data_IF_790335057723
#
_entry.id   IF_790335057723
#
_cell.length_a   1.000
_cell.length_b   1.000
_cell.length_c   1.000
_cell.angle_alpha   90.00
_cell.angle_beta   90.00
_cell.angle_gamma   90.00
#
_symmetry.space_group_name_H-M   'P 1'
#
loop_
_entity.id
_entity.type
_entity.pdbx_description
1 polymer ?
#
# COMPACT_ATOMS: atom_id res chain seq x y z
N UNK A 1 -24.65 14.43 -36.69
CA UNK A 1 -23.73 14.46 -37.03
C UNK A 1 -23.30 15.19 -35.20
N UNK A 2 -22.25 14.32 -34.89
CA UNK A 2 -21.30 15.04 -34.12
C UNK A 2 -19.51 14.57 -34.54
N UNK A 3 -19.60 15.56 -35.07
CA UNK A 3 -18.15 15.78 -35.71
C UNK A 3 -16.92 16.32 -34.37
N UNK A 4 -17.08 15.78 -33.49
CA UNK A 4 -16.40 16.35 -32.25
C UNK A 4 -15.98 14.87 -31.11
N UNK A 5 -14.59 14.60 -31.16
CA UNK A 5 -14.29 14.04 -30.19
C UNK A 5 -15.11 13.57 -28.67
N UNK A 6 -15.72 12.34 -28.89
CA UNK A 6 -16.94 12.39 -27.65
C UNK A 6 -15.54 12.12 -26.52
N UNK A 7 -15.56 13.48 -25.85
CA UNK A 7 -14.89 13.43 -24.30
C UNK A 7 -15.40 11.88 -23.55
N UNK A 8 -14.33 11.27 -22.86
CA UNK A 8 -14.70 10.02 -22.32
C UNK A 8 -15.90 11.55 -20.69
N UNK A 9 -16.42 10.21 -20.54
CA UNK A 9 -17.56 10.88 -19.39
C UNK A 9 -17.17 11.05 -17.84
N UNK A 10 -15.71 11.29 -17.55
CA UNK A 10 -15.34 11.43 -16.21
C UNK A 10 -15.70 13.21 -16.62
N UNK A 11 -16.51 13.54 -15.55
CA UNK A 11 -16.88 15.24 -14.84
C UNK A 11 -16.08 15.58 -13.60
N UNK A 12 -15.87 17.02 -13.88
CA UNK A 12 -14.75 17.17 -12.52
C UNK A 12 -15.35 17.16 -11.44
N UNK A 13 -14.57 16.78 -10.42
CA UNK A 13 -14.37 16.15 -9.20
C UNK A 13 -13.50 16.37 -8.21
N UNK A 14 -13.66 15.86 -7.23
CA UNK A 14 -12.48 15.79 -5.90
C UNK A 14 -13.08 14.74 -5.32
N UNK A 15 -12.09 13.85 -5.33
CA UNK A 15 -12.12 12.36 -4.61
C UNK A 15 -11.13 13.04 -2.82
N UNK A 16 -11.61 12.28 -1.95
CA UNK A 16 -11.82 12.44 -0.62
C UNK A 16 -10.95 10.87 -0.12
N UNK A 17 -9.92 10.41 0.10
CA UNK A 17 -9.18 9.22 0.12
C UNK A 17 -8.58 9.32 1.38
N UNK A 18 -9.73 8.55 2.74
CA UNK A 18 -9.52 8.05 3.74
C UNK A 18 -8.81 6.29 3.79
N UNK A 19 -7.48 6.33 4.25
CA UNK A 19 -6.59 5.08 4.85
C UNK A 19 -5.48 5.98 6.42
N UNK A 20 -5.16 4.88 6.44
CA UNK A 20 -4.49 4.77 7.80
C UNK A 20 -4.60 5.71 8.91
N UNK A 21 -5.62 6.37 8.98
CA UNK A 21 -6.36 7.34 9.73
C UNK A 21 -6.23 8.94 9.41
N UNK A 22 -5.73 8.61 8.10
CA UNK A 22 -5.48 10.10 7.62
C UNK A 22 -6.03 10.36 6.37
N UNK A 23 -6.32 11.63 6.07
CA UNK A 23 -7.12 12.65 4.65
C UNK A 23 -6.55 12.46 3.82
N UNK A 24 -6.18 12.79 2.61
CA UNK A 24 -6.37 13.62 1.67
C UNK A 24 -7.29 13.32 0.13
N UNK A 25 -7.10 14.92 -0.14
CA UNK A 25 -7.85 14.74 -1.47
C UNK A 25 -7.03 15.00 -2.60
N UNK A 26 -7.87 14.23 -3.97
CA UNK A 26 -7.16 14.35 -5.32
C UNK A 26 -8.54 15.17 -6.37
N UNK A 27 -7.98 16.31 -7.17
CA UNK A 27 -8.86 16.37 -7.69
C UNK A 27 -8.55 15.85 -9.40
N UNK A 28 -9.85 15.39 -9.50
CA UNK A 28 -10.31 14.82 -10.96
C UNK A 28 -10.70 15.81 -11.90
N UNK A 29 -10.13 16.71 -13.10
CA UNK A 29 -10.53 17.14 -13.87
C UNK A 29 -11.95 16.33 -15.05
N UNK A 30 -12.44 16.77 -15.54
CA UNK A 30 -13.83 16.48 -16.29
C UNK A 30 -12.36 16.45 -17.79
N UNK A 31 -12.84 14.82 -17.94
CA UNK A 31 -12.32 14.09 -19.18
C UNK A 31 -10.93 13.62 -19.20
N UNK A 32 -10.61 13.38 -17.72
CA UNK A 32 -9.41 12.86 -17.19
C UNK A 32 -9.18 11.10 -17.54
N UNK A 33 -8.38 10.37 -17.66
CA UNK A 33 -7.89 9.15 -18.06
C UNK A 33 -7.97 8.70 -16.58
N UNK A 34 -8.22 7.43 -16.55
CA UNK A 34 -8.13 6.55 -15.76
C UNK A 34 -6.99 6.40 -15.02
N UNK A 35 -5.86 6.65 -15.97
CA UNK A 35 -4.23 6.61 -15.56
C UNK A 35 -3.95 7.75 -15.11
N UNK A 36 -4.34 9.34 -15.34
CA UNK A 36 -4.12 10.42 -14.72
C UNK A 36 -4.44 10.16 -13.12
N UNK A 37 -6.08 9.67 -12.96
CA UNK A 37 -6.54 9.40 -11.84
C UNK A 37 -5.98 8.78 -10.73
N UNK A 38 -5.11 7.30 -11.53
CA UNK A 38 -4.78 6.26 -10.62
C UNK A 38 -3.10 6.86 -10.27
N UNK A 39 -2.54 7.82 -10.86
CA UNK A 39 -1.29 8.50 -10.75
C UNK A 39 -1.44 9.66 -9.41
N UNK A 40 -2.54 10.84 -9.75
CA UNK A 40 -2.93 11.48 -8.87
C UNK A 40 -3.15 10.60 -7.30
N UNK A 41 -3.41 9.84 -7.50
CA UNK A 41 -4.31 9.00 -6.16
C UNK A 41 -2.99 8.06 -5.70
N UNK A 42 -1.81 7.69 -6.33
CA UNK A 42 -0.28 7.34 -6.20
C UNK A 42 0.05 8.56 -5.46
N UNK A 43 0.09 9.37 -6.18
CA UNK A 43 1.07 10.75 -5.24
C UNK A 43 0.41 10.95 -3.95
N UNK A 44 -0.30 10.62 -3.87
CA UNK A 44 -0.87 11.24 -1.78
C UNK A 44 -0.69 9.54 -1.53
N UNK A 45 -0.19 7.85 -1.88
CA UNK A 45 -0.19 7.31 -1.34
C UNK A 45 0.83 7.00 0.06
N UNK A 46 1.71 7.91 0.34
CA UNK A 46 2.65 7.86 1.16
C UNK A 46 1.71 8.06 2.95
N UNK A 47 0.66 9.25 2.55
CA UNK A 47 0.47 9.44 3.54
C UNK A 47 -1.19 8.83 3.74
N UNK A 48 -1.63 8.66 2.74
CA UNK A 48 -3.12 7.83 2.92
C UNK A 48 -3.47 5.76 3.13
N UNK A 49 -2.01 5.63 2.58
CA UNK A 49 -1.66 4.25 2.14
C UNK A 49 -2.13 3.52 1.56
N UNK A 50 -3.31 4.32 0.48
CA UNK A 50 -4.22 3.61 -0.38
C UNK A 50 -3.58 4.11 -1.77
N UNK A 51 -3.22 2.67 -2.45
CA UNK A 51 -2.61 3.04 -3.93
C UNK A 51 -3.85 2.60 -4.67
N UNK A 52 -3.50 2.89 -6.17
CA UNK A 52 -4.56 2.60 -7.33
C UNK A 52 -3.82 1.88 -8.24
N UNK A 53 -4.69 1.21 -9.13
CA UNK A 53 -3.98 0.85 -10.50
C UNK A 53 -4.68 1.54 -11.68
N UNK A 54 -4.90 1.65 -12.71
CA UNK A 54 -6.03 2.27 -14.08
C UNK A 54 -5.33 0.73 -15.01
N UNK A 55 -6.70 0.74 -16.07
CA UNK A 55 -6.66 -0.08 -16.66
C UNK A 55 -7.86 0.26 -17.81
N UNK A 56 -7.56 -0.31 -19.28
CA UNK A 56 -8.86 0.23 -20.06
C UNK A 56 -9.04 -1.08 -21.12
N UNK A 57 -10.35 -1.43 -20.69
CA UNK A 57 -10.46 -2.25 -21.66
C UNK A 57 -11.60 -2.16 -22.64
N UNK A 58 -11.66 -2.14 -23.64
CA UNK A 58 -12.83 -1.91 -25.17
C UNK A 58 -12.96 -3.61 -25.94
N UNK A 59 -13.63 -3.83 -26.54
CA UNK A 59 -14.25 -4.61 -27.43
C UNK A 59 -14.71 -3.96 -28.90
N UNK A 60 -14.54 -4.29 -29.53
CA UNK A 60 -14.74 -3.65 -31.14
C UNK A 60 -15.34 -5.27 -31.63
N UNK A 61 -16.88 -5.16 -32.19
CA UNK A 61 -17.26 -6.50 -32.54
C UNK A 61 -18.76 -6.12 -33.35
N UNK A 62 -19.79 -7.21 -33.28
CA UNK A 62 -20.92 -7.64 -34.07
C UNK A 62 -20.84 -6.42 -34.87
N UNK A 63 -20.07 -6.73 -36.28
CA UNK A 63 -19.85 -6.30 -37.55
C UNK A 63 -20.81 -6.82 -38.43
N UNK A 64 -21.47 -5.84 -39.00
CA UNK A 64 -22.24 -6.58 -39.85
C UNK A 64 -22.35 -6.79 -41.33
N UNK A 65 -21.13 -6.38 -41.40
CA UNK A 65 -20.82 -6.29 -43.31
C UNK A 65 -19.14 -6.55 -42.95
N UNK A 66 -18.60 -7.13 -44.12
CA UNK A 66 -17.22 -7.89 -43.87
C UNK A 66 -16.48 -6.69 -45.56
N UNK A 67 -15.71 -5.99 -45.29
CA UNK A 67 -15.21 -4.52 -45.99
C UNK A 67 -13.72 -4.44 -45.60
N UNK A 68 -13.43 -3.44 -45.57
CA UNK A 68 -11.97 -2.43 -45.25
C UNK A 68 -12.87 -1.79 -44.30
N UNK A 69 -12.12 -1.65 -42.70
CA UNK A 69 -12.22 -1.02 -42.06
C UNK A 69 -11.19 0.06 -41.50
N UNK A 70 -11.42 1.49 -41.60
CA UNK A 70 -10.88 2.40 -41.37
C UNK A 70 -11.26 3.35 -40.02
N UNK A 71 -10.43 4.06 -38.94
CA UNK A 71 -10.87 4.50 -38.18
C UNK A 71 -9.62 5.24 -37.42
N UNK A 72 -9.53 6.52 -36.48
CA UNK A 72 -8.72 6.60 -35.95
C UNK A 72 -8.34 6.46 -34.87
N UNK A 73 -7.17 5.95 -33.99
CA UNK A 73 -7.23 5.50 -32.61
C UNK A 73 -6.68 6.11 -31.80
N UNK A 74 -6.91 6.56 -30.52
CA UNK A 74 -6.06 7.28 -29.54
C UNK A 74 -6.30 6.41 -28.23
N UNK A 75 -4.72 6.54 -27.29
CA UNK A 75 -4.62 5.65 -26.41
C UNK A 75 -3.44 6.75 -25.39
N UNK A 76 -2.43 6.36 -25.14
CA UNK A 76 -1.77 7.44 -24.70
C UNK A 76 -0.59 8.77 -26.12
N UNK A 77 -1.24 8.38 -27.09
CA UNK A 77 -0.87 9.55 -27.95
C UNK A 77 -1.72 10.50 -27.63
N UNK A 78 -0.90 11.84 -28.54
CA UNK A 78 -1.69 12.86 -28.04
C UNK A 78 -2.01 13.44 -29.77
N UNK A 79 -2.07 12.55 -30.96
CA UNK A 79 -2.15 12.43 -32.47
C UNK A 79 -3.07 11.52 -32.76
N UNK A 80 -3.86 11.53 -33.57
CA UNK A 80 -4.42 10.04 -34.19
C UNK A 80 -3.49 9.54 -34.82
N UNK A 81 -3.91 8.18 -34.85
CA UNK A 81 -2.88 7.25 -35.81
C UNK A 81 -4.67 6.54 -36.40
N UNK A 82 -3.99 6.23 -37.68
CA UNK A 82 -5.22 5.93 -38.52
C UNK A 82 -4.85 4.08 -38.37
N UNK A 83 -5.67 3.31 -38.24
CA UNK A 83 -5.64 2.09 -38.42
C UNK A 83 -7.00 1.84 -39.43
N UNK A 84 -5.91 1.02 -40.10
CA UNK A 84 -6.85 0.46 -42.01
C UNK A 84 -6.63 -1.14 -41.86
N UNK A 85 -7.64 -2.57 -41.59
CA UNK A 85 -7.71 -3.45 -42.15
C UNK A 85 -9.16 -3.96 -43.02
N UNK A 86 -8.37 -4.90 -43.71
CA UNK A 86 -9.67 -5.91 -44.49
C UNK A 86 -10.11 -6.95 -44.47
N UNK A 87 -11.17 -6.67 -43.69
CA UNK A 87 -12.33 -7.73 -42.69
C UNK A 87 -13.04 -8.90 -44.01
N UNK A 88 -12.35 -10.13 -44.37
CA UNK A 88 -13.17 -11.04 -44.99
C UNK A 88 -14.43 -11.65 -44.81
N UNK A 89 -14.41 -11.68 -43.51
CA UNK A 89 -15.71 -12.18 -43.17
C UNK A 89 -15.99 -11.56 -41.72
N UNK A 90 -17.32 -11.29 -41.09
CA UNK A 90 -17.74 -10.54 -39.98
C UNK A 90 -17.39 -11.63 -38.75
N UNK A 91 -16.64 -12.60 -38.73
CA UNK A 91 -16.30 -13.37 -37.50
C UNK A 91 -14.77 -13.52 -37.19
N UNK A 92 -13.70 -12.56 -38.18
CA UNK A 92 -12.65 -12.61 -38.15
C UNK A 92 -12.02 -11.41 -38.54
N UNK A 93 -11.38 -10.77 -37.20
CA UNK A 93 -11.66 -9.43 -36.85
C UNK A 93 -9.88 -9.37 -36.82
N UNK A 94 -8.90 -10.68 -37.40
CA UNK A 94 -7.57 -10.77 -36.88
C UNK A 94 -6.53 -9.56 -37.70
N UNK A 95 -6.69 -9.20 -38.87
CA UNK A 95 -6.19 -8.14 -39.35
C UNK A 95 -6.82 -7.01 -38.62
N UNK A 96 -8.10 -6.53 -38.32
CA UNK A 96 -7.95 -5.15 -37.19
C UNK A 96 -6.74 -5.37 -36.01
N UNK A 97 -7.06 -6.37 -35.50
CA UNK A 97 -6.18 -6.56 -34.15
C UNK A 97 -4.42 -6.30 -34.37
N UNK A 98 -4.19 -7.16 -35.87
CA UNK A 98 -2.76 -6.78 -36.30
C UNK A 98 -2.54 -4.98 -36.77
N UNK A 99 -3.55 -4.74 -37.14
CA UNK A 99 -3.48 -3.45 -37.53
C UNK A 99 -3.09 -2.34 -35.99
N UNK A 100 -4.28 -2.70 -35.22
CA UNK A 100 -3.80 -1.62 -33.88
C UNK A 100 -2.49 -2.51 -33.55
N UNK A 101 -2.00 -3.41 -33.37
CA UNK A 101 -1.36 -4.01 -32.26
C UNK A 101 0.40 -3.54 -33.59
N UNK A 102 0.65 -3.20 -34.68
CA UNK A 102 1.48 -2.73 -35.67
C UNK A 102 1.89 -1.07 -35.25
N UNK A 103 0.50 -0.75 -34.14
CA UNK A 103 0.70 0.87 -33.64
C UNK A 103 0.97 0.97 -32.20
N UNK A 104 1.27 -0.30 -31.43
CA UNK A 104 1.37 -0.50 -29.82
C UNK A 104 1.87 0.99 -29.43
N UNK A 105 3.29 0.70 -29.88
CA UNK A 105 4.33 1.50 -29.92
C UNK A 105 3.60 3.33 -29.23
N UNK A 106 2.84 3.73 -30.77
CA UNK A 106 2.08 5.29 -30.15
C UNK A 106 1.33 5.22 -29.73
N UNK A 107 0.11 3.90 -29.41
CA UNK A 107 -1.42 4.14 -28.82
C UNK A 107 -0.85 3.53 -27.62
N UNK A 108 -0.24 2.57 -27.57
CA UNK A 108 -0.35 2.20 -26.01
C UNK A 108 -0.94 0.85 -25.78
N UNK A 109 -1.78 0.49 -26.94
CA UNK A 109 -2.75 -0.13 -26.92
C UNK A 109 -2.55 -1.44 -27.22
N UNK A 110 -2.73 -2.92 -26.99
CA UNK A 110 -2.98 -4.18 -27.68
C UNK A 110 -4.32 -4.73 -27.87
N UNK A 111 -4.08 -5.59 -28.58
CA UNK A 111 -5.26 -5.75 -29.27
C UNK A 111 -5.26 -7.56 -29.27
N UNK A 112 -6.59 -8.05 -29.19
CA UNK A 112 -6.61 -9.85 -29.01
C UNK A 112 -7.88 -10.01 -30.05
N UNK A 113 -7.95 -11.34 -30.27
CA UNK A 113 -9.41 -11.76 -31.20
C UNK A 113 -9.93 -12.68 -30.19
N UNK A 114 -10.79 -12.61 -29.70
CA UNK A 114 -11.93 -14.08 -29.68
C UNK A 114 -13.11 -13.71 -29.97
N UNK A 115 -13.84 -14.99 -30.43
CA UNK A 115 -15.01 -15.64 -30.70
C UNK A 115 -15.69 -14.14 -31.93
N UNK A 116 -15.19 -13.92 -32.70
CA UNK A 116 -15.59 -12.23 -33.52
C UNK A 116 -15.50 -11.22 -33.12
N UNK A 117 -14.64 -10.62 -31.82
CA UNK A 117 -14.40 -9.45 -31.04
C UNK A 117 -12.79 -9.55 -30.85
N UNK A 118 -12.56 -7.98 -31.29
CA UNK A 118 -11.34 -7.66 -31.33
C UNK A 118 -11.60 -6.83 -29.89
N UNK A 119 -10.51 -7.59 -28.57
CA UNK A 119 -10.30 -6.98 -27.31
C UNK A 119 -9.04 -5.71 -27.52
N UNK A 120 -9.64 -4.75 -27.53
CA UNK A 120 -8.15 -3.66 -26.97
C UNK A 120 -8.12 -3.37 -25.38
N UNK A 121 -6.52 -3.57 -25.19
CA UNK A 121 -6.36 -3.09 -23.68
C UNK A 121 -5.23 -1.94 -23.90
N UNK A 122 -5.56 -1.16 -22.86
CA UNK A 122 -4.55 -0.15 -22.53
C UNK A 122 -3.81 -0.50 -20.96
N UNK A 123 -3.02 -1.56 -20.85
CA UNK A 123 -2.13 -1.44 -19.65
C UNK A 123 -2.25 0.10 -18.53
N UNK A 124 -1.78 1.00 -18.98
CA UNK A 124 -1.69 2.24 -17.88
C UNK A 124 -3.07 2.57 -18.08
N UNK A 125 -4.22 2.30 -18.49
CA UNK A 125 -5.96 2.83 -18.25
C UNK A 125 -4.84 4.22 -18.58
N UNK A 126 -5.06 4.50 -19.97
CA UNK A 126 -5.13 5.64 -21.04
C UNK A 126 -6.87 5.12 -21.67
N UNK A 127 -7.41 6.13 -22.02
CA UNK A 127 -8.78 5.95 -22.95
C UNK A 127 -8.61 5.20 -24.10
N UNK A 128 -9.18 4.66 -24.29
CA UNK A 128 -9.33 3.71 -25.63
C UNK A 128 -10.52 4.58 -26.65
N UNK A 129 -10.45 5.72 -27.82
CA UNK A 129 -10.80 6.54 -28.13
C UNK A 129 -10.72 6.32 -29.81
N UNK A 130 -11.71 6.12 -30.40
CA UNK A 130 -12.17 5.40 -31.75
C UNK A 130 -12.86 7.02 -32.51
N UNK A 131 -11.94 7.71 -33.47
CA UNK A 131 -12.73 8.49 -34.22
C UNK A 131 -12.91 8.06 -35.82
N UNK A 132 -13.77 8.51 -36.20
CA UNK A 132 -14.20 8.30 -38.56
C UNK A 132 -14.13 7.17 -38.28
N UNK A 133 -14.97 5.88 -37.81
CA UNK A 133 -15.27 5.33 -37.73
C UNK A 133 -16.11 4.90 -39.53
N UNK A 134 -15.20 3.94 -40.00
CA UNK A 134 -15.88 3.56 -41.62
C UNK A 134 -15.73 2.23 -42.20
N UNK A 135 -16.71 1.93 -42.81
CA UNK A 135 -16.80 -0.02 -43.44
C UNK A 135 -16.83 0.95 -45.02
N UNK A 136 -16.00 -0.20 -45.73
CA UNK A 136 -16.54 0.35 -46.92
C UNK A 136 -17.72 -0.43 -47.75
N UNK A 137 -17.99 -1.74 -46.84
CA UNK A 137 -19.48 -2.17 -47.35
C UNK A 137 -20.45 -1.38 -46.62
N UNK A 138 -20.21 -0.71 -45.82
CA UNK A 138 -21.68 0.01 -44.56
C UNK A 138 -21.56 -1.06 -43.63
N UNK A 139 -22.57 -0.76 -43.15
CA UNK A 139 -23.24 -1.60 -41.73
C UNK A 139 -22.38 -0.33 -40.54
N UNK A 140 -22.89 -1.34 -39.25
CA UNK A 140 -22.94 -1.22 -38.08
C UNK A 140 -21.46 -2.18 -37.29
N UNK A 141 -20.54 -1.33 -36.66
CA UNK A 141 -20.13 -2.38 -35.43
C UNK A 141 -20.21 -1.84 -33.83
N UNK A 142 -20.12 -2.62 -33.01
CA UNK A 142 -20.55 -2.57 -31.94
C UNK A 142 -19.25 -1.98 -31.31
N UNK A 143 -18.88 -1.22 -29.84
CA UNK A 143 -17.78 -0.67 -29.30
C UNK A 143 -18.50 -1.12 -27.69
N UNK A 144 -17.62 -1.77 -26.87
CA UNK A 144 -18.49 -1.98 -25.57
C UNK A 144 -17.54 -1.79 -24.28
N UNK A 145 -17.13 -1.07 -23.74
CA UNK A 145 -15.80 -1.04 -22.50
C UNK A 145 -16.35 -2.28 -21.46
N UNK A 146 -15.01 -2.95 -21.19
CA UNK A 146 -14.89 -4.37 -20.27
C UNK A 146 -14.52 -3.86 -19.44
N UNK A 147 -14.62 -4.73 -18.18
CA UNK A 147 -13.91 -4.28 -16.93
C UNK A 147 -12.82 -5.17 -17.00
N UNK A 148 -11.86 -4.58 -17.16
CA UNK A 148 -9.89 -5.45 -17.32
C UNK A 148 -10.00 -5.89 -15.50
N UNK A 149 -10.96 -5.70 -14.55
CA UNK A 149 -10.21 -6.55 -13.31
C UNK A 149 -11.61 -7.65 -12.86
N UNK A 150 -12.10 -7.64 -13.63
CA UNK A 150 -12.82 -9.02 -14.00
C UNK A 150 -12.40 -10.01 -14.14
N UNK A 151 -12.76 -11.20 -13.54
CA UNK A 151 -12.11 -12.55 -13.45
C UNK A 151 -12.25 -13.72 -14.64
N UNK A 152 -14.28 -12.50 -15.34
CA UNK A 152 -14.79 -12.81 -16.78
C UNK A 152 -15.18 -11.61 -17.35
N UNK A 153 -14.97 -11.83 -18.76
CA UNK A 153 -15.33 -10.56 -19.34
C UNK A 153 -17.09 -9.95 -19.22
N UNK A 154 -17.09 -9.03 -18.20
CA UNK A 154 -18.49 -8.11 -18.12
C UNK A 154 -17.84 -6.93 -18.51
N UNK A 155 -19.27 -6.61 -19.29
CA UNK A 155 -18.90 -5.54 -20.06
C UNK A 155 -19.64 -4.25 -18.77
N UNK A 156 -19.40 -3.07 -19.45
CA UNK A 156 -19.22 -1.93 -18.86
C UNK A 156 -19.52 -0.63 -19.34
N UNK A 157 -20.86 -0.90 -18.77
CA UNK A 157 -21.96 0.25 -19.57
C UNK A 157 -22.96 -0.27 -20.68
N UNK A 158 -23.58 0.56 -21.67
CA UNK A 158 -24.11 0.02 -22.73
C UNK A 158 -23.21 0.37 -23.95
N UNK A 159 -23.19 -0.55 -25.10
CA UNK A 159 -22.66 -0.94 -25.79
C UNK A 159 -22.82 0.23 -27.32
N UNK A 160 -22.00 0.85 -27.80
CA UNK A 160 -22.05 1.95 -28.68
C UNK A 160 -22.36 1.59 -29.88
N UNK A 161 -23.00 1.38 -30.40
CA UNK A 161 -23.11 1.27 -32.22
C UNK A 161 -22.04 2.14 -32.94
N UNK A 162 -21.25 1.87 -33.80
CA UNK A 162 -20.03 3.11 -34.10
C UNK A 162 -21.32 2.59 -35.90
N UNK A 163 -21.51 3.83 -36.56
CA UNK A 163 -22.13 3.56 -37.90
C UNK A 163 -21.12 4.26 -39.37
N UNK A 164 -20.96 2.67 -40.11
CA UNK A 164 -20.31 3.45 -40.97
C UNK A 164 -21.31 4.94 -41.92
N UNK A 165 -19.80 5.99 -42.37
CA UNK A 165 -20.01 6.57 -43.60
C UNK A 165 -20.98 8.08 -42.62
N UNK A 166 -21.09 8.10 -41.27
CA UNK A 166 -21.28 9.12 -40.53
C UNK A 166 -20.38 9.78 -39.65
N UNK A 167 -19.14 9.03 -39.64
CA UNK A 167 -17.96 9.77 -38.81
C UNK A 167 -17.87 9.59 -37.55
N UNK A 168 -18.31 8.08 -37.34
CA UNK A 168 -18.74 7.98 -36.08
C UNK A 168 -18.09 7.83 -34.90
N UNK A 169 -17.73 8.47 -33.75
CA UNK A 169 -16.92 8.86 -32.71
C UNK A 169 -17.11 8.10 -31.69
N UNK A 170 -16.53 7.38 -30.14
CA UNK A 170 -16.72 6.98 -29.53
C UNK A 170 -15.45 6.56 -28.30
N UNK A 171 -15.42 7.34 -27.40
CA UNK A 171 -14.29 6.90 -26.24
C UNK A 171 -14.88 5.83 -25.30
N UNK A 172 -14.10 4.70 -24.88
CA UNK A 172 -14.27 3.68 -23.70
C UNK A 172 -13.48 4.30 -22.54
N UNK A 173 -14.01 5.10 -21.40
CA UNK A 173 -12.68 5.62 -20.40
C UNK A 173 -12.49 4.21 -19.50
N UNK A 174 -11.37 4.21 -18.92
CA UNK A 174 -10.50 3.54 -18.29
C UNK A 174 -11.47 2.95 -16.70
N UNK A 175 -10.76 2.04 -16.07
CA UNK A 175 -11.62 2.08 -14.55
C UNK A 175 -10.29 1.83 -13.61
N UNK A 176 -10.48 2.18 -12.50
CA UNK A 176 -9.46 2.50 -11.50
C UNK A 176 -9.68 1.60 -10.12
N UNK A 177 -8.93 0.94 -10.15
CA UNK A 177 -8.72 -0.16 -8.61
C UNK A 177 -8.02 0.28 -7.44
N UNK A 178 -8.49 0.37 -6.46
CA UNK A 178 -7.70 0.78 -5.18
C UNK A 178 -7.64 0.03 -4.70
N UNK A 179 -6.02 -0.25 -3.48
CA UNK A 179 -5.43 -1.15 -3.28
C UNK A 179 -4.86 -0.19 -1.61
N UNK A 180 -5.14 -1.04 -0.70
CA UNK A 180 -4.44 -1.08 0.68
C UNK A 180 -4.39 -1.62 1.20
N UNK A 181 -3.17 -2.27 2.25
CA UNK A 181 -2.87 -3.22 3.48
C UNK A 181 -3.89 -2.90 4.29
N UNK A 182 -3.74 -1.60 4.67
CA UNK A 182 -5.71 -1.52 5.82
C UNK A 182 -7.02 -1.10 5.09
N UNK A 183 -7.76 -1.08 6.03
CA UNK A 183 -8.92 -0.56 5.80
C UNK A 183 -9.26 0.93 4.75
N UNK A 184 -9.87 0.90 4.15
CA UNK A 184 -10.07 2.22 3.72
C UNK A 184 -11.17 2.53 2.89
N UNK A 185 -11.50 4.13 2.95
CA UNK A 185 -12.55 5.01 2.52
C UNK A 185 -12.43 5.97 1.27
N UNK A 186 -13.30 5.61 -0.08
CA UNK A 186 -13.18 6.77 -0.84
C UNK A 186 -14.55 7.65 -1.02
N UNK A 187 -14.35 8.81 -1.05
CA UNK A 187 -15.62 9.71 -1.22
C UNK A 187 -15.22 10.60 -2.09
N UNK A 188 -16.60 11.31 -2.94
CA UNK A 188 -16.73 11.68 -4.22
C UNK A 188 -17.66 12.92 -3.77
N UNK A 189 -17.43 14.16 -4.31
CA UNK A 189 -18.07 15.47 -4.36
C UNK A 189 -19.35 14.87 -4.99
N UNK A 190 -19.44 14.18 -6.35
CA UNK A 190 -20.19 13.91 -7.79
C UNK A 190 -20.47 12.82 -7.79
N UNK A 191 -21.77 12.26 -7.86
CA UNK A 191 -22.16 11.00 -7.51
C UNK A 191 -22.87 10.10 -9.12
N UNK A 192 -22.32 11.12 -10.51
CA UNK A 192 -23.01 10.66 -11.85
C UNK A 192 -21.70 10.40 -12.88
N UNK A 193 -20.59 10.11 -12.33
CA UNK A 193 -19.30 10.23 -12.81
C UNK A 193 -18.78 8.53 -12.53
N UNK A 194 -17.45 8.96 -11.82
CA UNK A 194 -16.87 7.72 -11.43
C UNK A 194 -17.29 6.77 -10.02
N UNK A 195 -18.54 7.46 -9.16
CA UNK A 195 -19.21 7.02 -8.38
C UNK A 195 -20.47 7.14 -8.76
N UNK A 196 -21.52 6.23 -8.02
CA UNK A 196 -23.20 6.45 -8.81
C UNK A 196 -23.52 7.53 -7.34
N UNK A 197 -22.72 7.59 -6.09
CA UNK A 197 -23.84 8.51 -4.93
C UNK A 197 -22.72 9.53 -5.03
N UNK A 198 -22.82 10.72 -4.70
CA UNK A 198 -22.01 11.86 -3.82
C UNK A 198 -22.30 11.89 -2.48
N UNK A 199 -20.97 12.46 -1.84
CA UNK A 199 -20.50 12.43 -0.27
C UNK A 199 -20.71 11.31 0.78
N UNK A 200 -20.80 9.96 -0.41
CA UNK A 200 -21.07 8.47 0.21
C UNK A 200 -19.50 7.63 0.43
N UNK A 201 -19.46 7.51 1.35
CA UNK A 201 -17.89 6.87 1.95
C UNK A 201 -17.83 5.62 1.05
N UNK A 202 -17.27 5.21 0.20
CA UNK A 202 -17.10 3.60 -0.56
C UNK A 202 -16.24 3.06 0.52
N UNK A 203 -16.76 1.69 1.25
CA UNK A 203 -15.89 1.39 2.16
C UNK A 203 -14.72 0.42 1.48
N UNK A 204 -13.92 0.00 1.33
CA UNK A 204 -12.77 -1.08 1.05
C UNK A 204 -13.41 -1.99 1.28
N UNK A 205 -13.43 -4.17 0.16
CA UNK A 205 -13.87 -5.05 1.12
C UNK A 205 -12.31 -5.71 1.32
N UNK A 206 -12.54 -6.46 2.54
CA UNK A 206 -10.91 -7.32 2.37
C UNK A 206 -11.15 -8.57 1.70
N UNK A 207 -9.88 -8.67 0.57
CA UNK A 207 -9.45 -9.64 0.00
C UNK A 207 -9.08 -10.47 1.12
N UNK A 208 -10.19 -11.64 1.81
CA UNK A 208 -9.41 -12.43 2.45
C UNK A 208 -8.43 -13.75 1.29
N UNK A 209 -7.01 -13.74 1.95
CA UNK A 209 -5.88 -14.80 1.28
C UNK A 209 -6.42 -16.07 0.71
N UNK A 210 -7.11 -16.75 1.90
CA UNK A 210 -8.21 -18.17 1.25
C UNK A 210 -9.09 -17.86 0.37
N UNK A 211 -9.49 -17.02 -0.08
CA UNK A 211 -10.49 -16.75 -1.03
C UNK A 211 -9.96 -16.31 -2.76
N UNK A 212 -8.50 -16.61 -2.46
CA UNK A 212 -7.70 -15.56 -3.54
C UNK A 212 -7.85 -17.10 -4.86
N UNK A 213 -8.39 -16.51 -5.86
CA UNK A 213 -8.38 -17.94 -7.00
C UNK A 213 -7.32 -17.27 -8.28
N UNK A 214 -6.44 -18.05 -8.59
CA UNK A 214 -5.08 -17.85 -9.36
C UNK A 214 -5.55 -18.74 -10.82
N UNK A 215 -6.37 -19.06 -11.09
CA UNK A 215 -7.10 -19.58 -12.44
C UNK A 215 -7.22 -18.26 -13.12
N UNK A 216 -7.75 -17.09 -12.99
CA UNK A 216 -7.55 -16.27 -14.02
C UNK A 216 -6.33 -15.53 -14.19
N UNK A 217 -5.80 -14.95 -15.36
CA UNK A 217 -5.01 -13.75 -14.99
C UNK A 217 -5.64 -12.68 -13.81
N UNK A 218 -6.68 -12.15 -14.03
CA UNK A 218 -7.13 -11.03 -13.44
C UNK A 218 -6.47 -11.55 -11.78
N UNK A 219 -7.51 -12.63 -11.43
CA UNK A 219 -7.34 -13.10 -10.13
C UNK A 219 -5.80 -13.51 -9.48
N UNK A 220 -4.90 -13.61 -10.42
CA UNK A 220 -3.46 -13.96 -10.46
C UNK A 220 -2.97 -12.28 -10.10
N UNK A 221 -3.37 -11.30 -10.48
CA UNK A 221 -2.69 -9.77 -10.19
C UNK A 221 -3.20 -9.86 -9.12
N UNK A 222 -4.73 -10.16 -8.09
CA UNK A 222 -5.16 -9.44 -7.20
C UNK A 222 -4.89 -10.35 -6.37
N UNK A 223 -4.14 -11.77 -6.49
CA UNK A 223 -3.71 -12.41 -5.69
C UNK A 223 -2.19 -12.05 -5.18
N UNK A 224 -1.11 -11.37 -6.28
CA UNK A 224 -0.20 -10.76 -5.49
C UNK A 224 -0.35 -9.55 -5.00
N UNK A 225 -0.84 -8.52 -5.38
CA UNK A 225 -1.79 -7.61 -4.17
C UNK A 225 -1.70 -7.56 -3.11
N UNK A 226 -2.88 -8.69 -2.74
CA UNK A 226 -3.15 -9.00 -1.89
C UNK A 226 -2.26 -10.22 -0.81
N UNK A 227 -1.51 -10.48 -1.04
CA UNK A 227 -0.04 -11.37 -0.42
C UNK A 227 1.06 -10.31 0.06
N UNK A 228 1.20 -9.27 -1.16
CA UNK A 228 1.91 -8.46 -0.75
C UNK A 228 1.58 -7.53 0.19
N UNK A 229 0.68 -7.01 0.47
CA UNK A 229 -0.41 -6.14 1.89
C UNK A 229 -0.05 -7.64 2.97
N UNK A 230 -0.38 -8.29 2.73
CA UNK A 230 -0.54 -9.02 3.88
C UNK A 230 1.03 -9.86 4.16
N UNK A 231 2.23 -9.88 3.29
CA UNK A 231 3.13 -9.82 3.92
C UNK A 231 4.33 -8.33 4.68
N UNK A 232 3.59 -7.52 3.84
CA UNK A 232 3.80 -6.18 4.08
C UNK A 232 3.42 -6.02 5.99
N UNK A 233 2.27 -6.30 6.09
CA UNK A 233 1.49 -6.22 7.79
C UNK A 233 2.50 -7.37 8.51
N UNK A 234 2.78 -8.43 8.15
CA UNK A 234 3.40 -9.33 8.99
C UNK A 234 5.01 -8.82 9.16
N UNK A 235 5.25 -7.91 8.21
CA UNK A 235 6.78 -7.38 8.03
C UNK A 235 6.88 -6.46 9.56
N UNK A 236 5.62 -5.18 9.17
CA UNK A 236 5.45 -4.38 10.09
C UNK A 236 5.60 -5.17 11.37
N UNK A 237 4.61 -6.39 11.57
CA UNK A 237 4.89 -6.49 12.86
C UNK A 237 5.24 -7.20 13.54
N UNK A 238 6.45 -7.76 13.03
CA UNK A 238 7.88 -8.49 13.49
C UNK A 238 8.68 -7.33 13.35
N UNK A 239 8.93 -6.51 12.53
CA UNK A 239 9.62 -4.83 13.46
C UNK A 239 9.19 -4.20 14.86
N UNK A 240 8.29 -4.08 14.49
CA UNK A 240 7.76 -3.62 16.21
C UNK A 240 8.16 -4.44 17.13
N UNK A 241 7.78 -6.36 16.72
CA UNK A 241 7.93 -6.99 18.02
C UNK A 241 9.88 -6.95 18.40
N UNK A 242 10.55 -6.45 16.77
CA UNK A 242 12.09 -6.23 17.13
C UNK A 242 12.15 -5.07 17.28
N UNK A 243 11.67 -3.94 17.69
CA UNK A 243 11.73 -2.69 18.30
C UNK A 243 11.48 -3.13 19.92
N UNK A 244 10.34 -3.61 20.22
CA UNK A 244 10.51 -4.48 21.83
C UNK A 244 11.55 -4.58 22.30
N UNK A 245 12.18 -5.95 21.57
CA UNK A 245 13.18 -6.62 22.05
C UNK A 245 14.47 -5.68 22.24
N UNK A 246 14.68 -4.62 21.49
CA UNK A 246 15.72 -3.92 21.54
C UNK A 246 15.29 -2.79 22.86
N UNK A 247 14.20 -2.49 22.79
CA UNK A 247 13.84 -1.93 23.88
C UNK A 247 14.11 -2.83 25.38
N UNK A 248 13.51 -4.12 25.76
CA UNK A 248 13.90 -4.89 26.81
C UNK A 248 16.13 -5.41 26.90
N UNK A 249 16.04 -5.45 25.53
CA UNK A 249 17.89 -5.33 25.89
C UNK A 249 18.17 -4.39 26.67
N UNK A 250 18.00 -2.91 26.16
CA UNK A 250 18.49 -1.64 26.68
C UNK A 250 17.84 -1.47 28.06
N UNK A 251 17.12 -1.84 28.34
CA UNK A 251 16.35 -1.79 29.89
C UNK A 251 16.74 -2.77 30.88
N UNK A 252 17.19 -3.96 30.72
CA UNK A 252 17.64 -4.85 30.99
C UNK A 252 19.14 -4.61 31.62
N UNK A 253 20.27 -3.74 30.25
CA UNK A 253 21.47 -3.55 30.46
C UNK A 253 21.92 -1.97 31.57
N UNK A 254 20.47 -1.52 31.39
CA UNK A 254 20.73 -0.57 32.34
C UNK A 254 20.32 -1.00 33.71
N UNK A 255 19.23 -1.80 34.24
CA UNK A 255 18.62 -2.18 35.73
C UNK A 255 19.95 -2.98 36.11
N UNK A 256 20.36 -3.89 35.49
CA UNK A 256 21.97 -4.90 35.60
C UNK A 256 22.72 -3.63 36.22
N UNK A 257 23.12 -2.47 35.66
CA UNK A 257 24.09 -1.30 35.84
C UNK A 257 23.92 -0.90 37.27
N UNK A 258 22.60 -0.35 36.98
CA UNK A 258 21.91 0.20 38.55
C UNK A 258 21.84 -0.54 39.50
N UNK A 259 21.69 -2.25 39.26
CA UNK A 259 21.46 -3.31 40.56
C UNK A 259 23.04 -3.68 41.26
N UNK A 260 24.17 -3.73 40.22
CA UNK A 260 25.50 -3.72 40.36
C UNK A 260 25.94 -2.37 41.34
N UNK A 261 25.63 -1.02 40.88
CA UNK A 261 25.93 0.25 41.49
C UNK A 261 25.22 0.26 42.57
N UNK A 262 24.39 -0.46 43.14
CA UNK A 262 23.14 -0.38 44.30
C UNK A 262 23.84 -1.58 45.15
N UNK A 263 24.37 -2.08 44.86
CA UNK A 263 24.75 -3.75 45.73
C UNK A 263 26.28 -3.17 46.06
N UNK A 264 26.77 -2.14 45.31
CA UNK A 264 28.57 -1.85 45.69
C UNK A 264 28.08 -0.38 47.00
N UNK A 265 27.22 0.07 46.30
CA UNK A 265 27.44 1.06 47.34
C UNK A 265 26.25 0.38 48.85
N UNK A 266 25.30 -0.35 48.56
CA UNK A 266 25.34 -1.08 50.19
C UNK A 266 26.61 -2.07 50.98
N UNK A 267 27.00 -2.87 49.90
CA UNK A 267 28.66 -3.31 50.22
C UNK A 267 29.51 -2.38 51.13
N UNK A 268 29.74 -0.89 50.30
CA UNK A 268 30.78 0.19 50.92
C UNK A 268 29.54 0.47 52.51
N UNK A 269 28.39 0.52 52.74
CA UNK A 269 27.50 0.91 53.77
C UNK A 269 28.03 -0.28 55.14
N UNK A 270 27.69 -1.40 54.06
CA UNK A 270 27.60 -2.51 55.43
C UNK A 270 29.19 -2.38 55.48
N UNK A 271 30.07 -2.57 54.75
CA UNK A 271 31.47 -2.80 54.99
C UNK A 271 32.12 -1.99 56.18
N UNK A 272 31.63 -0.90 55.91
CA UNK A 272 31.99 1.06 57.29
C UNK A 272 31.27 0.87 58.37
N UNK A 273 29.91 -0.18 58.34
CA UNK A 273 29.17 -0.30 59.49
C UNK A 273 29.74 -1.22 60.39
N UNK A 274 30.64 -2.52 59.43
CA UNK A 274 30.93 -3.31 60.08
C UNK A 274 32.14 -3.16 60.90
N UNK A 275 33.16 -2.76 60.05
CA UNK A 275 34.40 -1.80 60.71
C UNK A 275 34.23 -0.91 61.93
N UNK A 276 33.49 -0.19 61.85
CA UNK A 276 32.64 0.69 63.18
C UNK A 276 32.44 -0.23 64.25
N UNK A 277 31.66 -1.12 64.00
CA UNK A 277 31.42 -2.14 65.44
C UNK A 277 32.59 -3.23 65.65
N UNK A 278 33.63 -3.56 64.34
CA UNK A 278 34.56 -4.06 64.98
C UNK A 278 35.49 -3.24 65.98
N UNK A 279 35.61 -2.04 65.25
CA UNK A 279 36.43 -1.09 66.01
C UNK A 279 35.64 -1.32 67.35
N UNK A 280 34.75 -0.77 67.71
CA UNK A 280 33.70 -0.71 68.94
C UNK A 280 34.47 -1.91 69.93
N UNK A 281 34.08 -3.35 69.41
CA UNK A 281 34.25 -4.55 70.01
C UNK A 281 35.55 -4.64 70.49
N UNK A 282 36.59 -4.35 69.69
CA UNK A 282 38.26 -4.01 69.79
C UNK A 282 38.74 -3.49 71.18
N UNK A 283 38.29 -1.88 71.42
CA UNK A 283 37.54 -1.07 72.25
C UNK A 283 37.79 -1.84 73.26
N UNK A 284 35.95 -2.31 72.98
CA UNK A 284 35.73 -2.95 74.47
C UNK A 284 36.32 -3.82 74.93
N UNK A 285 37.32 -4.96 73.75
CA UNK A 285 38.17 -6.09 75.14
C UNK A 285 39.44 -5.63 75.29
N UNK A 286 40.20 -4.09 74.32
CA UNK A 286 41.17 -3.45 75.07
C UNK A 286 40.83 -3.08 76.46
N UNK A 287 39.56 -2.58 76.65
CA UNK A 287 39.12 -1.62 78.20
C UNK A 287 39.09 -2.84 79.01
N UNK A 288 38.58 -4.01 78.74
CA UNK A 288 38.49 -4.73 79.96
C UNK A 288 39.85 -5.38 80.10
N UNK A 289 40.46 -6.18 79.02
CA UNK A 289 41.68 -6.32 79.93
C UNK A 289 42.85 -5.66 80.35
N UNK A 290 42.46 -3.94 79.78
CA UNK A 290 43.29 -2.63 80.27
C UNK A 290 42.83 -2.85 81.66
N UNK A 291 41.84 -2.95 82.66
CA UNK A 291 40.88 -3.10 83.25
C UNK A 291 41.41 -4.37 84.14
N UNK A 292 41.47 -4.98 83.89
CA UNK A 292 41.79 -6.43 84.89
C UNK A 292 43.19 -6.30 85.40
N UNK A 293 43.87 -5.58 84.08
CA UNK A 293 45.63 -5.76 84.26
C UNK A 293 45.67 -4.33 85.18
N UNK A 294 45.05 -3.17 85.04
CA UNK A 294 45.24 -1.96 85.80
C UNK A 294 44.69 -2.97 87.60
N UNK A 295 43.17 -3.34 87.86
CA UNK A 295 43.21 -3.55 88.65
C UNK A 295 44.06 -4.70 89.50
N UNK A 296 44.53 -5.94 88.43
CA UNK A 296 45.51 -6.36 89.25
C UNK A 296 47.26 -6.10 89.44
N UNK A 297 47.47 -4.60 88.60
CA UNK A 297 48.48 -3.71 88.91
C UNK A 297 48.03 -2.92 90.24
N UNK A 298 46.73 -2.06 90.64
CA UNK A 298 46.37 -2.02 91.63
C UNK A 298 46.51 -2.83 92.67
N UNK A 299 46.09 -4.10 92.54
CA UNK A 299 45.98 -4.80 93.55
C UNK A 299 47.47 -5.32 94.04
N UNK A 300 48.16 -5.48 93.59
CA UNK A 300 49.93 -5.33 93.39
C UNK A 300 50.71 -4.73 94.08
N UNK A 301 50.09 -3.50 94.20
CA UNK A 301 50.87 -2.18 94.33
C UNK A 301 50.84 -2.01 95.98
N UNK A 302 49.55 -1.78 96.64
CA UNK A 302 49.79 -2.26 98.32
C UNK A 302 50.83 -3.53 98.77
N UNK A 303 51.17 -4.56 97.97
CA UNK A 303 52.37 -5.30 98.46
C UNK A 303 53.27 -4.90 98.30
N UNK A 304 53.73 -4.21 97.04
CA UNK A 304 55.09 -3.36 97.00
C UNK A 304 55.73 -2.02 98.08
N UNK A 305 54.34 -1.46 98.87
CA UNK A 305 54.43 -0.45 99.35
C UNK A 305 54.30 -1.13 100.58
N UNK A 306 54.38 -2.57 101.38
CA UNK A 306 54.23 -2.90 102.58
C UNK A 306 55.83 -3.48 102.69
N UNK A 307 56.25 -3.90 101.95
CA UNK A 307 57.89 -4.44 101.59
C UNK A 307 58.90 -3.34 101.88
N UNK A 308 58.60 -1.72 101.72
CA UNK A 308 59.33 -0.94 101.85
C UNK A 308 58.70 -0.52 103.43
N UNK A 309 57.56 -0.59 104.15
CA UNK A 309 57.29 -0.18 105.23
C UNK A 309 57.90 -1.25 106.60
N UNK A 310 58.58 -2.26 106.03
CA UNK A 310 58.62 -3.22 106.84
C UNK A 310 61.10 -3.27 106.76
N UNK A 311 61.03 -2.94 105.94
CA UNK A 311 62.66 -2.51 106.07
C UNK A 311 63.08 -1.35 106.30
#
# INVERSE_FOLDING_TARGET
>A
ASTSAVANRVGAQTLTIAGKGTTSTVTVAAGATAKKIADDTNAVTSTTGVSASAQTQATLGSLQSAGSITFNLYGSNSSAVAIGATVSSTGDLSSVAAAINAQTASTGISASVSGGTVTMQSKDGYDIKIEDFTNSAGGTAALTGQDPFASTATNVGSAVTLTSGTNDSSTVGGRVKFNSAEGYTITTNSGTTLFTAASTPQASTLSAVSALDISTVSGANDAMSTIDAALSSIASSRAQLGAIQNRFASTISNLTTTAENLTSARSRIQDADFAQETANLTRGQILQQAGTAMLAQANSLPNGVLALLKG
#
